data_IF_905802192448
#
_entry.id   IF_905802192448
#
_cell.length_a   1.000
_cell.length_b   1.000
_cell.length_c   1.000
_cell.angle_alpha   90.00
_cell.angle_beta   90.00
_cell.angle_gamma   90.00
#
_symmetry.space_group_name_H-M   'P 1'
#
loop_
_entity.id
_entity.type
_entity.pdbx_description
1 polymer ?
#
# COMPACT_ATOMS: atom_id res chain seq x y z
N UNK A 1 17.85 -8.15 32.19
CA UNK A 1 18.85 -7.00 31.30
C UNK A 1 18.83 -8.27 30.37
N UNK A 2 19.68 -9.03 30.25
CA UNK A 2 20.07 -10.35 29.18
C UNK A 2 18.66 -10.77 28.91
N UNK A 3 17.38 -11.40 29.02
CA UNK A 3 16.85 -12.10 28.21
C UNK A 3 15.72 -10.88 27.92
N UNK A 4 15.70 -9.52 27.69
CA UNK A 4 14.79 -8.93 27.43
C UNK A 4 15.46 -8.61 26.08
N UNK A 5 17.03 -9.07 25.74
CA UNK A 5 17.92 -8.77 24.66
C UNK A 5 18.04 -9.74 23.83
N UNK A 6 17.44 -11.72 24.47
CA UNK A 6 17.21 -11.95 23.73
C UNK A 6 15.90 -12.23 23.04
N UNK A 7 14.76 -11.85 23.62
CA UNK A 7 13.51 -12.01 23.12
C UNK A 7 13.59 -10.55 21.95
N UNK A 8 14.05 -9.47 22.29
CA UNK A 8 14.02 -8.83 21.02
C UNK A 8 15.32 -9.41 20.12
N UNK A 9 16.23 -9.79 20.06
CA UNK A 9 17.27 -10.84 19.20
C UNK A 9 16.49 -11.69 18.62
N UNK A 10 15.57 -11.89 19.14
CA UNK A 10 14.44 -13.49 17.87
C UNK A 10 13.71 -12.96 17.21
N UNK A 11 13.17 -11.70 17.18
CA UNK A 11 12.06 -11.07 16.54
C UNK A 11 12.46 -10.35 15.49
N UNK A 12 13.97 -10.29 15.40
CA UNK A 12 14.25 -9.12 14.23
C UNK A 12 14.39 -10.03 12.74
N UNK A 13 14.93 -11.16 13.22
CA UNK A 13 14.99 -12.09 11.85
C UNK A 13 14.00 -12.26 11.42
N UNK A 14 12.96 -12.21 11.64
CA UNK A 14 11.56 -12.58 11.41
C UNK A 14 10.67 -11.58 10.77
N UNK A 15 11.25 -9.77 11.49
CA UNK A 15 10.75 -8.86 10.39
C UNK A 15 11.77 -8.73 8.97
N UNK A 16 12.81 -8.98 9.07
CA UNK A 16 13.76 -8.96 7.84
C UNK A 16 13.07 -10.59 7.16
N UNK A 17 13.18 -11.06 7.82
CA UNK A 17 12.38 -12.36 6.26
C UNK A 17 11.50 -12.31 5.85
N UNK A 18 10.62 -11.60 6.49
CA UNK A 18 8.72 -10.76 5.60
C UNK A 18 9.28 -10.01 5.19
N UNK A 19 9.81 -8.93 5.46
CA UNK A 19 10.39 -7.44 4.43
C UNK A 19 10.96 -8.62 2.75
N UNK A 20 11.86 -9.02 3.32
CA UNK A 20 12.62 -9.77 2.16
C UNK A 20 11.71 -10.85 1.39
N UNK A 21 11.02 -11.48 1.86
CA UNK A 21 10.22 -12.18 0.80
C UNK A 21 8.85 -11.55 0.23
N UNK A 22 8.61 -10.44 1.12
CA UNK A 22 7.07 -9.22 0.36
C UNK A 22 8.23 -8.51 -0.98
N UNK A 23 9.29 -8.34 -0.65
CA UNK A 23 9.93 -7.91 -1.94
C UNK A 23 10.24 -8.87 -3.01
N UNK A 24 10.43 -10.09 -2.72
CA UNK A 24 10.71 -10.91 -3.68
C UNK A 24 9.56 -11.14 -4.43
N UNK A 25 8.48 -11.45 -3.56
CA UNK A 25 6.79 -11.18 -4.17
C UNK A 25 6.33 -10.53 -5.15
N UNK A 26 6.58 -9.16 -4.82
CA UNK A 26 6.69 -7.94 -5.67
C UNK A 26 7.28 -7.88 -6.94
N UNK A 27 8.89 -8.06 -6.74
CA UNK A 27 9.84 -8.40 -7.97
C UNK A 27 9.00 -9.32 -8.88
N UNK A 28 8.72 -10.81 -8.79
CA UNK A 28 8.28 -11.62 -8.87
C UNK A 28 6.82 -11.28 -10.20
N UNK A 29 6.12 -10.33 -9.38
CA UNK A 29 4.81 -10.12 -10.06
C UNK A 29 5.09 -8.92 -11.02
N UNK A 30 6.28 -7.71 -10.83
CA UNK A 30 7.13 -6.96 -12.26
C UNK A 30 7.60 -7.45 -12.60
N UNK A 31 8.41 -8.73 -13.01
CA UNK A 31 8.67 -9.68 -14.01
C UNK A 31 7.98 -9.99 -14.43
N UNK A 32 6.98 -10.73 -14.39
CA UNK A 32 5.68 -11.38 -15.37
C UNK A 32 5.06 -9.83 -15.81
N UNK A 33 4.95 -8.69 -15.62
CA UNK A 33 4.02 -7.68 -15.59
C UNK A 33 5.16 -7.24 -17.10
N UNK A 34 6.23 -7.32 -16.86
CA UNK A 34 7.51 -6.86 -18.24
C UNK A 34 7.52 -7.68 -19.39
N UNK A 35 7.40 -8.72 -18.82
CA UNK A 35 6.98 -10.36 -20.35
C UNK A 35 5.67 -9.99 -20.73
N UNK A 36 4.46 -9.89 -20.33
CA UNK A 36 3.49 -9.65 -20.35
C UNK A 36 2.86 -8.47 -21.09
N UNK A 37 3.91 -7.18 -21.16
CA UNK A 37 3.67 -5.98 -21.50
C UNK A 37 4.65 -5.36 -21.63
N UNK A 38 5.67 -5.83 -22.83
CA UNK A 38 6.43 -5.15 -22.80
C UNK A 38 6.84 -3.49 -23.12
N UNK A 39 5.96 -2.87 -23.89
CA UNK A 39 6.01 -1.57 -24.85
C UNK A 39 4.55 -0.67 -24.06
N UNK A 40 3.75 -1.41 -22.66
CA UNK A 40 2.46 -0.69 -21.88
C UNK A 40 2.58 0.90 -21.84
N UNK A 41 3.56 1.39 -21.51
CA UNK A 41 4.30 3.09 -21.21
C UNK A 41 4.25 3.60 -22.77
N UNK A 42 4.69 3.57 -23.94
CA UNK A 42 4.85 3.89 -25.00
C UNK A 42 3.70 4.20 -25.93
N UNK A 43 2.61 4.27 -25.64
CA UNK A 43 1.53 4.26 -26.68
C UNK A 43 0.31 5.54 -26.54
N UNK A 44 -0.46 5.61 -27.38
CA UNK A 44 -1.02 6.66 -28.06
C UNK A 44 -2.18 6.79 -27.17
N UNK A 45 -2.43 6.07 -26.41
CA UNK A 45 -4.06 5.87 -25.78
C UNK A 45 -3.39 7.00 -24.35
N UNK A 46 -4.69 7.06 -23.13
CA UNK A 46 -4.53 7.01 -22.01
C UNK A 46 -4.98 5.99 -21.08
N UNK A 47 -4.42 6.69 -19.74
CA UNK A 47 -4.66 5.69 -18.46
C UNK A 47 -6.04 5.52 -18.48
N UNK A 48 -6.52 6.71 -18.55
CA UNK A 48 -7.78 7.64 -18.41
C UNK A 48 -8.91 6.72 -19.56
N UNK A 49 -8.67 6.24 -20.58
CA UNK A 49 -9.82 5.61 -21.65
C UNK A 49 -9.83 4.01 -20.68
N UNK A 50 -9.32 3.76 -19.65
CA UNK A 50 -9.63 2.33 -19.18
C UNK A 50 -10.18 2.43 -17.82
N UNK A 51 -9.46 3.51 -17.28
CA UNK A 51 -10.02 3.93 -15.75
C UNK A 51 -9.42 5.43 -15.17
N UNK A 52 -10.42 5.68 -14.01
CA UNK A 52 -10.14 7.11 -13.97
C UNK A 52 -10.11 7.10 -12.21
N UNK A 53 -9.18 7.00 -11.82
CA UNK A 53 -8.55 7.20 -10.18
C UNK A 53 -10.04 7.85 -9.03
N UNK A 54 -10.24 7.58 -8.27
CA UNK A 54 -11.44 8.48 -7.36
C UNK A 54 -10.68 9.34 -6.90
N UNK A 55 -11.74 10.56 -6.36
CA UNK A 55 -10.28 11.55 -5.24
C UNK A 55 -11.34 10.91 -3.68
N UNK A 56 -10.47 10.84 -2.43
CA UNK A 56 -10.70 10.74 -1.44
C UNK A 56 -11.99 11.76 -0.74
N UNK A 57 -12.15 11.35 0.51
CA UNK A 57 -12.57 12.36 1.03
C UNK A 57 -12.29 12.90 2.35
N UNK A 58 -11.72 14.29 2.12
CA UNK A 58 -11.30 15.06 3.04
C UNK A 58 -11.19 14.49 4.49
N UNK A 59 -10.49 14.47 5.65
CA UNK A 59 -10.58 13.85 7.17
C UNK A 59 -9.87 14.56 7.96
N UNK A 60 -10.25 15.32 8.66
CA UNK A 60 -9.53 16.14 9.27
C UNK A 60 -8.90 15.30 10.74
N UNK A 61 -7.55 15.07 11.53
CA UNK A 61 -7.28 14.07 12.00
C UNK A 61 -8.36 14.39 13.43
N UNK A 62 -7.83 15.73 14.03
CA UNK A 62 -9.65 16.43 15.17
C UNK A 62 -10.74 15.52 15.01
N UNK A 63 -11.09 14.94 13.44
CA UNK A 63 -12.50 14.64 13.66
C UNK A 63 -12.39 13.17 13.10
N UNK A 64 -11.29 12.73 13.16
CA UNK A 64 -11.44 11.12 13.23
C UNK A 64 -12.30 10.54 14.64
N UNK A 65 -13.11 9.17 14.42
CA UNK A 65 -13.60 8.54 15.48
C UNK A 65 -12.48 7.42 15.42
N UNK A 66 -12.38 7.31 17.10
CA UNK A 66 -11.25 6.11 17.33
C UNK A 66 -11.62 5.01 16.67
N UNK A 67 -10.83 4.05 16.21
CA UNK A 67 -10.82 2.99 15.70
C UNK A 67 -9.69 2.35 14.53
N UNK A 68 -9.60 1.35 14.22
CA UNK A 68 -8.22 0.57 13.34
C UNK A 68 -8.46 0.96 11.93
N UNK A 69 -9.05 1.49 11.38
CA UNK A 69 -9.14 1.97 9.56
C UNK A 69 -7.86 3.01 9.40
N UNK A 70 -6.95 2.56 8.81
CA UNK A 70 -6.42 3.73 8.68
C UNK A 70 -6.41 4.84 7.63
N UNK A 71 -6.61 6.09 7.93
CA UNK A 71 -6.60 7.20 7.00
C UNK A 71 -5.30 7.59 6.45
N UNK A 72 -5.48 7.50 4.80
CA UNK A 72 -4.19 7.59 3.96
C UNK A 72 -4.61 9.28 3.61
N UNK A 73 -3.37 9.92 3.61
CA UNK A 73 -3.54 11.34 3.16
C UNK A 73 -2.55 11.57 2.55
N UNK A 74 -1.99 12.84 2.40
CA UNK A 74 -0.30 13.00 1.09
C UNK A 74 1.03 12.76 2.07
N UNK A 75 1.03 11.58 3.00
CA UNK A 75 1.78 10.93 3.69
C UNK A 75 2.13 9.41 3.24
N UNK A 76 3.60 9.15 3.12
CA UNK A 76 3.90 7.50 2.73
C UNK A 76 2.27 6.36 4.03
N UNK A 77 2.87 7.11 5.56
CA UNK A 77 2.58 6.14 6.27
C UNK A 77 0.40 7.04 6.56
N UNK A 78 -0.40 6.19 7.52
CA UNK A 78 -1.09 6.64 7.96
C UNK A 78 -1.59 8.13 8.70
N UNK A 79 -1.96 9.07 8.49
CA UNK A 79 -1.86 10.39 8.92
C UNK A 79 -3.20 9.96 10.28
N UNK A 80 -3.61 9.16 10.64
CA UNK A 80 -4.63 8.55 11.60
C UNK A 80 -4.84 7.62 11.64
N UNK A 81 -5.84 6.81 12.56
CA UNK A 81 -7.35 6.08 12.61
C UNK A 81 -8.50 6.34 12.43
N UNK A 82 -9.42 5.50 12.10
CA UNK A 82 -10.72 6.01 12.20
C UNK A 82 -11.66 4.70 12.39
N UNK A 83 -12.75 4.93 12.15
CA UNK A 83 -13.87 3.72 12.48
C UNK A 83 -14.13 3.26 11.34
N UNK A 84 -14.14 3.69 10.21
CA UNK A 84 -14.85 3.28 9.43
C UNK A 84 -14.22 4.05 7.79
N UNK A 85 -13.73 3.01 6.72
CA UNK A 85 -13.08 3.10 5.63
C UNK A 85 -14.31 3.50 4.41
N UNK A 86 -13.57 4.43 3.78
CA UNK A 86 -14.03 4.34 2.33
C UNK A 86 -13.91 4.01 0.76
N UNK A 87 -13.11 2.74 1.32
CA UNK A 87 -12.56 1.97 0.03
C UNK A 87 -12.64 0.58 0.78
N UNK A 88 -12.63 0.01 -0.41
CA UNK A 88 -12.63 -1.94 -0.29
C UNK A 88 -11.43 -2.46 -0.37
N UNK A 89 -11.03 -3.39 -0.18
CA UNK A 89 -9.64 -3.97 0.18
C UNK A 89 -9.63 -5.20 -1.39
N UNK A 90 -8.37 -5.26 -2.13
CA UNK A 90 -7.71 -4.56 -1.94
C UNK A 90 -7.68 -3.10 -2.40
N UNK A 91 -7.18 -1.67 -2.18
CA UNK A 91 -6.79 -0.55 -2.90
C UNK A 91 -5.52 -0.17 -2.89
N UNK A 92 -5.44 0.75 -3.96
CA UNK A 92 -4.08 1.69 -4.56
C UNK A 92 -4.33 2.98 -4.10
N UNK A 93 -3.72 3.51 -3.13
CA UNK A 93 -4.11 4.83 -3.47
C UNK A 93 -2.64 5.72 -3.47
N UNK A 94 -3.12 6.89 -4.21
CA UNK A 94 -1.81 8.04 -4.46
C UNK A 94 -2.44 9.30 -3.87
N UNK A 95 -1.36 9.77 -3.33
CA UNK A 95 -0.99 10.71 -2.43
C UNK A 95 -1.16 11.87 -2.99
N UNK A 96 -2.36 12.75 -2.68
CA UNK A 96 -2.53 13.81 -3.66
C UNK A 96 -2.20 15.20 -3.34
N UNK A 97 -1.08 15.46 -2.19
CA UNK A 97 -0.64 16.75 -2.25
C UNK A 97 0.64 16.64 -1.01
N UNK A 98 1.52 17.80 -1.10
CA UNK A 98 2.98 17.72 0.16
C UNK A 98 3.86 17.26 -0.91
N UNK A 99 4.92 16.91 0.33
CA UNK A 99 6.07 16.07 -0.38
C UNK A 99 6.31 14.78 -1.06
N UNK A 100 5.22 13.96 -0.40
CA UNK A 100 4.70 12.68 -1.22
C UNK A 100 3.65 13.12 -2.26
N UNK A 101 3.33 14.12 -2.81
CA UNK A 101 2.39 14.08 -4.02
C UNK A 101 2.63 13.11 -4.85
N UNK A 102 1.78 12.05 -5.32
CA UNK A 102 1.84 11.33 -6.25
C UNK A 102 2.76 10.20 -5.84
N UNK A 103 2.75 10.16 -4.17
CA UNK A 103 3.20 8.43 -3.99
C UNK A 103 1.98 7.07 -3.96
N UNK A 104 2.40 6.03 -4.63
CA UNK A 104 2.17 4.96 -5.06
C UNK A 104 1.98 4.04 -3.75
N UNK A 105 0.64 3.35 -3.18
CA UNK A 105 1.35 2.56 -2.01
C UNK A 105 -0.41 1.87 -2.20
N UNK A 106 0.04 0.39 -1.96
CA UNK A 106 -0.91 -0.75 -1.81
C UNK A 106 -1.72 -1.39 -0.63
N UNK A 107 -2.80 -1.43 -0.30
CA UNK A 107 -3.23 -1.67 0.68
C UNK A 107 -4.18 -2.57 0.65
N UNK A 108 -3.20 -3.45 1.36
CA UNK A 108 -4.21 -4.97 1.76
C UNK A 108 -5.50 -5.12 2.95
N UNK A 109 -6.15 -3.78 3.41
CA UNK A 109 -7.01 -3.52 4.34
C UNK A 109 -7.88 -2.66 3.55
N UNK A 110 -9.21 -2.25 4.20
CA UNK A 110 -10.33 -1.29 3.43
C UNK A 110 -9.24 0.09 4.23
N UNK A 111 -9.46 1.39 4.01
CA UNK A 111 -8.80 2.36 4.25
C UNK A 111 -9.85 3.31 4.34
N UNK A 112 -9.41 4.87 5.08
CA UNK A 112 -10.27 5.76 4.19
C UNK A 112 -8.96 6.78 3.65
N UNK A 113 -9.29 6.77 2.51
CA UNK A 113 -8.78 7.91 1.35
C UNK A 113 -8.91 9.13 1.74
N UNK A 114 -8.27 9.70 2.49
CA UNK A 114 -8.48 11.28 2.39
C UNK A 114 -7.77 12.29 1.56
N UNK A 115 -6.68 12.97 1.77
CA UNK A 115 -5.88 13.33 0.65
C UNK A 115 -5.13 12.44 0.12
N UNK A 116 -5.76 12.15 -0.76
CA UNK A 116 -5.07 10.86 -1.49
C UNK A 116 -6.58 10.58 -2.84
N UNK A 117 -5.69 10.06 -3.51
CA UNK A 117 -6.78 9.56 -5.09
C UNK A 117 -6.50 8.09 -4.84
N UNK A 118 -7.72 7.12 -5.26
CA UNK A 118 -7.52 6.16 -5.11
C UNK A 118 -8.21 5.20 -6.10
N UNK A 119 -7.80 3.86 -6.31
CA UNK A 119 -8.72 2.37 -6.87
C UNK A 119 -8.73 1.67 -6.30
N UNK A 120 -9.90 1.19 -6.17
CA UNK A 120 -10.64 -0.06 -5.71
C UNK A 120 -11.29 -1.11 -6.88
N UNK A 121 -11.83 -2.21 -5.80
CA UNK A 121 -13.20 -2.85 -6.90
C UNK A 121 -14.41 -2.34 -7.04
N UNK A 122 -14.63 -1.33 -6.89
CA UNK A 122 -15.60 -0.22 -7.16
C UNK A 122 -15.25 0.64 -8.72
N UNK A 123 -14.00 0.70 -8.88
CA UNK A 123 -13.38 1.26 -10.43
C UNK A 123 -13.15 0.32 -11.37
N UNK A 124 -12.68 -0.64 -10.68
CA UNK A 124 -11.87 -1.99 -11.39
C UNK A 124 -11.48 -3.04 -10.26
N UNK A 125 -12.10 -4.35 -11.54
CA UNK A 125 -11.80 -5.57 -10.65
C UNK A 125 -10.24 -6.16 -10.36
N UNK A 126 -9.24 -5.27 -11.16
CA UNK A 126 -7.62 -5.09 -11.68
C UNK A 126 -6.49 -4.32 -10.76
N UNK A 127 -7.20 -4.40 -9.32
CA UNK A 127 -6.13 -3.45 -8.33
C UNK A 127 -4.79 -3.26 -8.87
N UNK A 128 -4.29 -5.01 -8.62
CA UNK A 128 -3.03 -5.14 -8.97
C UNK A 128 -1.84 -4.75 -10.49
N UNK A 129 -2.58 -4.99 -11.41
CA UNK A 129 -2.39 -4.85 -12.46
C UNK A 129 -2.36 -2.94 -12.87
N UNK A 130 -3.28 -2.30 -11.90
CA UNK A 130 -2.69 -0.48 -11.94
C UNK A 130 -2.04 -0.38 -10.57
N UNK A 131 -1.69 -1.14 -9.89
CA UNK A 131 -0.71 -1.00 -8.73
C UNK A 131 0.80 -1.03 -9.57
N UNK A 132 1.20 -2.02 -10.13
CA UNK A 132 2.08 -2.26 -11.19
C UNK A 132 2.67 -1.48 -12.01
N UNK A 133 1.71 -0.99 -13.18
CA UNK A 133 2.11 0.20 -13.68
C UNK A 133 2.12 1.52 -13.25
N UNK A 134 1.58 1.68 -12.15
CA UNK A 134 1.34 3.20 -12.04
C UNK A 134 2.84 3.01 -10.64
N UNK A 135 3.08 2.37 -10.42
CA UNK A 135 4.64 1.81 -9.47
C UNK A 135 5.95 1.91 -10.20
N UNK A 136 5.49 1.41 -11.43
CA UNK A 136 6.74 1.44 -12.12
C UNK A 136 6.80 2.70 -12.63
N UNK A 137 5.50 3.56 -12.76
CA UNK A 137 5.71 5.60 -13.42
C UNK A 137 5.65 6.03 -12.05
N UNK A 138 6.29 5.33 -11.22
CA UNK A 138 5.71 6.83 -10.03
C UNK A 138 7.40 7.52 -10.01
N UNK A 139 8.17 7.96 -10.55
CA UNK A 139 9.24 8.79 -11.17
C UNK A 139 8.32 9.70 -11.76
N UNK A 140 8.11 9.06 -12.95
CA UNK A 140 7.32 10.29 -14.12
C UNK A 140 6.11 11.01 -13.63
N UNK A 141 4.95 10.24 -12.57
CA UNK A 141 3.98 10.73 -11.75
C UNK A 141 4.83 11.28 -10.70
N UNK A 142 5.93 11.43 -10.05
CA UNK A 142 6.33 12.68 -9.68
C UNK A 142 6.80 14.13 -9.90
N UNK A 143 7.51 13.74 -11.27
CA UNK A 143 7.41 14.67 -12.75
C UNK A 143 6.40 15.08 -13.01
N UNK A 144 5.04 15.17 -12.79
CA UNK A 144 4.00 15.71 -12.83
C UNK A 144 2.75 16.53 -11.87
N UNK A 145 3.49 16.86 -10.85
CA UNK A 145 3.54 17.46 -10.22
C UNK A 145 3.16 18.89 -10.33
N UNK A 146 2.17 19.72 -9.96
CA UNK A 146 1.91 21.13 -10.14
C UNK A 146 1.83 21.46 -8.76
N UNK A 147 1.95 22.80 -8.88
CA UNK A 147 2.33 23.81 -7.71
C UNK A 147 3.83 23.91 -6.72
N UNK A 148 4.28 24.73 -7.08
CA UNK A 148 5.87 25.16 -6.50
C UNK A 148 5.99 25.48 -5.16
N UNK A 149 4.53 26.04 -4.20
CA UNK A 149 4.64 25.55 -2.93
C UNK A 149 4.56 24.71 -2.30
N UNK A 150 3.44 23.71 -3.06
CA UNK A 150 2.94 22.81 -2.61
C UNK A 150 2.67 21.81 -3.69
N UNK A 151 3.47 21.04 -4.13
CA UNK A 151 2.96 19.76 -4.86
C UNK A 151 1.85 19.09 -4.82
N UNK A 152 0.84 19.23 -6.07
CA UNK A 152 -0.20 17.92 -6.22
C UNK A 152 -0.08 17.29 -7.24
N UNK A 153 -0.69 16.25 -7.56
CA UNK A 153 -1.39 15.27 -7.87
C UNK A 153 -2.68 14.85 -7.95
N UNK A 154 -3.49 14.92 -9.32
CA UNK A 154 -4.99 15.07 -9.19
C UNK A 154 -5.50 13.91 -9.88
N UNK A 155 -6.18 12.79 -10.17
CA UNK A 155 -6.78 11.90 -10.73
C UNK A 155 -6.86 11.95 -12.03
N UNK A 156 -6.95 13.29 -12.34
CA UNK A 156 -6.26 13.45 -13.87
C UNK A 156 -4.90 13.42 -14.57
N UNK A 157 -4.61 14.05 -13.80
CA UNK A 157 -2.56 13.26 -13.99
C UNK A 157 -2.15 12.12 -13.76
N UNK A 158 -2.80 11.13 -13.42
CA UNK A 158 -3.15 9.86 -13.77
C UNK A 158 -3.42 9.37 -15.28
N UNK A 159 -4.82 9.95 -15.43
CA UNK A 159 -5.36 9.71 -16.72
C UNK A 159 -4.79 10.01 -18.00
N UNK A 160 -4.45 11.21 -18.01
CA UNK A 160 -3.35 11.46 -18.66
C UNK A 160 -2.05 10.71 -19.01
N UNK A 161 -1.75 9.86 -18.56
CA UNK A 161 -0.50 9.41 -18.93
C UNK A 161 -0.74 7.96 -19.72
N UNK A 162 0.20 8.44 -20.85
CA UNK A 162 -0.12 7.75 -22.25
C UNK A 162 0.35 5.79 -21.91
N UNK A 163 -0.22 5.34 -22.71
CA UNK A 163 0.21 3.94 -22.40
C UNK A 163 -0.38 3.02 -23.54
N UNK A 164 0.27 2.11 -24.03
CA UNK A 164 0.21 1.13 -25.66
C UNK A 164 -1.29 0.69 -25.33
N UNK A 165 -1.89 0.20 -26.39
CA UNK A 165 -3.51 -0.33 -26.83
C UNK A 165 -2.95 -2.15 -25.72
N UNK A 166 -3.74 -2.25 -24.92
CA UNK A 166 -4.22 -3.57 -24.08
C UNK A 166 -5.20 -3.83 -24.03
N UNK A 167 -5.57 -5.25 -24.07
CA UNK A 167 -6.90 -5.91 -24.31
C UNK A 167 -6.80 -5.83 -22.63
N UNK A 168 -8.84 -5.87 -22.27
CA UNK A 168 -8.77 -6.17 -20.71
C UNK A 168 -9.02 -7.45 -20.39
N UNK A 169 -8.77 -8.45 -21.45
CA UNK A 169 -8.76 -10.02 -20.84
C UNK A 169 -7.30 -10.34 -20.84
N UNK A 170 -6.17 -9.65 -21.19
CA UNK A 170 -5.04 -9.67 -20.59
C UNK A 170 -4.54 -8.89 -19.71
N UNK A 171 -5.17 -8.04 -19.25
CA UNK A 171 -4.95 -7.26 -17.94
C UNK A 171 -5.85 -8.05 -16.66
N UNK A 172 -7.14 -8.61 -16.96
CA UNK A 172 -7.45 -9.79 -16.25
C UNK A 172 -6.92 -10.88 -15.73
N UNK A 173 -6.29 -11.08 -16.88
CA UNK A 173 -5.69 -12.88 -16.68
C UNK A 173 -4.28 -12.69 -15.96
N UNK A 174 -3.40 -11.57 -16.21
CA UNK A 174 -2.19 -11.04 -15.43
C UNK A 174 -2.59 -11.02 -14.12
N UNK A 175 -3.52 -10.01 -13.75
CA UNK A 175 -4.12 -10.06 -12.46
C UNK A 175 -4.74 -11.02 -11.45
N UNK A 176 -5.67 -12.27 -12.54
CA UNK A 176 -5.53 -13.44 -11.75
C UNK A 176 -4.32 -14.26 -11.52
N UNK A 177 -2.94 -14.07 -12.26
CA UNK A 177 -1.84 -14.55 -12.01
C UNK A 177 -1.46 -14.16 -10.60
N UNK A 178 -1.24 -12.65 -10.46
CA UNK A 178 -0.49 -12.65 -9.65
C UNK A 178 -1.37 -12.16 -7.67
N UNK A 179 -2.59 -12.23 -8.09
CA UNK A 179 -3.24 -12.16 -7.41
C UNK A 179 -3.08 -13.54 -5.80
N UNK A 180 -2.80 -14.36 -6.00
CA UNK A 180 -1.86 -15.19 -4.33
C UNK A 180 -0.62 -14.66 -4.41
N UNK A 181 0.03 -13.83 -5.07
CA UNK A 181 1.73 -13.34 -4.80
C UNK A 181 1.00 -11.77 -3.89
N UNK A 182 0.00 -11.19 -4.34
CA UNK A 182 -0.01 -10.07 -3.63
C UNK A 182 -1.37 -10.30 -2.36
N UNK A 183 -1.95 -11.85 -2.23
CA UNK A 183 -2.60 -11.66 -0.69
C UNK A 183 -1.83 -12.73 -0.11
N UNK A 184 -0.48 -13.37 -0.18
CA UNK A 184 0.29 -13.74 0.65
C UNK A 184 1.31 -12.72 1.24
N UNK A 185 1.71 -11.30 -0.07
CA UNK A 185 2.27 -9.82 0.75
C UNK A 185 0.94 -9.41 1.79
N UNK A 186 0.10 -9.32 1.29
CA UNK A 186 -0.97 -8.97 2.54
C UNK A 186 -0.95 -9.81 4.10
N UNK A 187 -1.19 -10.92 3.65
CA UNK A 187 -1.18 -11.94 4.84
C UNK A 187 0.58 -11.20 5.75
N UNK A 188 1.71 -11.43 4.89
CA UNK A 188 2.81 -11.48 5.76
C UNK A 188 2.46 -9.59 6.24
N UNK A 189 2.19 -8.70 5.92
CA UNK A 189 1.95 -7.32 6.27
C UNK A 189 1.14 -7.30 7.55
N UNK A 190 0.09 -8.31 7.59
CA UNK A 190 -0.55 -8.65 9.32
C UNK A 190 -0.05 -9.41 10.21
N UNK A 191 0.36 -9.78 9.84
CA UNK A 191 1.38 -10.88 10.26
C UNK A 191 2.50 -10.12 10.83
N UNK A 192 3.42 -9.58 10.19
CA UNK A 192 4.41 -7.94 10.84
C UNK A 192 3.81 -7.41 11.61
N UNK A 193 2.77 -6.96 11.84
CA UNK A 193 1.70 -5.73 12.44
C UNK A 193 1.14 -6.29 13.53
N UNK A 194 0.74 -7.30 13.72
CA UNK A 194 0.50 -8.60 14.66
C UNK A 194 1.45 -8.52 15.60
N UNK A 195 2.72 -8.93 15.10
CA UNK A 195 4.05 -9.30 15.99
C UNK A 195 4.65 -8.45 16.47
N UNK A 196 4.77 -6.93 15.66
CA UNK A 196 4.97 -5.54 16.34
C UNK A 196 4.26 -4.97 17.28
N UNK A 197 2.82 -5.12 17.63
CA UNK A 197 1.65 -5.28 18.56
C UNK A 197 2.09 -5.67 19.78
N UNK A 198 2.40 -6.94 19.63
CA UNK A 198 2.71 -7.75 20.66
C UNK A 198 4.01 -8.07 20.99
N UNK A 199 5.09 -7.39 20.75
CA UNK A 199 6.18 -6.88 20.76
C UNK A 199 5.90 -5.80 21.85
N UNK A 200 5.59 -5.23 21.42
CA UNK A 200 5.26 -3.30 22.04
C UNK A 200 4.27 -3.96 23.30
N UNK A 201 3.45 -4.57 23.58
CA UNK A 201 2.14 -5.03 24.74
C UNK A 201 3.43 -5.73 25.65
N UNK A 202 4.28 -6.70 25.33
CA UNK A 202 4.74 -7.63 26.38
C UNK A 202 6.57 -7.17 26.69
N UNK A 203 7.05 -6.22 25.73
CA UNK A 203 8.32 -5.83 26.55
C UNK A 203 8.24 -4.96 27.40
N UNK A 204 7.23 -3.58 27.38
CA UNK A 204 7.42 -3.24 28.96
C UNK A 204 7.06 -4.11 29.89
N UNK A 205 6.39 -5.01 29.63
CA UNK A 205 5.57 -5.92 30.71
C UNK A 205 7.08 -6.90 31.60
N UNK A 206 7.83 -7.71 30.37
CA UNK A 206 8.69 -8.57 30.69
C UNK A 206 9.85 -7.53 31.08
N UNK A 207 10.16 -6.05 30.89
CA UNK A 207 10.96 -5.25 31.36
C UNK A 207 10.83 -5.07 32.77
N UNK A 208 9.68 -4.95 33.03
CA UNK A 208 9.39 -4.13 34.62
C UNK A 208 9.07 -5.21 35.43
N UNK A 209 9.14 -6.56 35.00
CA UNK A 209 9.36 -8.08 36.30
C UNK A 209 7.33 -8.59 36.15
N UNK A 210 6.62 -7.64 35.57
CA UNK A 210 5.34 -8.00 35.57
C UNK A 210 4.84 -9.11 35.29
N UNK A 211 5.58 -9.67 33.91
CA UNK A 211 5.45 -10.70 33.29
C UNK A 211 6.46 -11.38 33.23
N UNK A 212 6.97 -12.99 33.75
CA UNK A 212 7.69 -13.90 33.68
C UNK A 212 8.04 -14.87 32.70
N UNK A 213 9.06 -15.28 32.21
CA UNK A 213 8.62 -16.09 31.23
C UNK A 213 7.89 -17.50 31.20
N UNK A 214 8.13 -17.79 32.50
CA UNK A 214 7.48 -19.16 33.01
C UNK A 214 6.18 -18.66 33.19
N UNK A 215 5.53 -18.29 32.94
CA UNK A 215 4.38 -17.80 32.88
C UNK A 215 3.87 -17.71 31.64
N UNK A 216 4.62 -17.89 30.54
CA UNK A 216 4.17 -17.70 29.06
C UNK A 216 3.97 -18.90 28.71
N UNK A 217 4.39 -20.50 29.11
CA UNK A 217 4.76 -22.04 29.07
C UNK A 217 3.24 -22.69 29.69
N UNK A 218 2.45 -22.05 30.04
CA UNK A 218 1.56 -22.65 30.89
C UNK A 218 0.55 -22.27 29.84
#
# INVERSE_FOLDING_TARGET
MQTAYYTYSSYQPLFHKNSRINDNLEQQAQALFNEMFPHITEGENMIGDLIMPKRGKGLLSKNAIKGDIPVVAGGIEPATYHNQANTTAPVLTIAASGANAGYINLWHIPVWASDSSYIDDSITPNVYFWYIILKKRQKEIFDAQVGSAQPHIYPKHIAELPMNVVFVEKIAEYNEIVTPIFERKGQLFLESKHLTSLRDTLLPKLMSGELKINDINN
#
